data_IF_304927528253
#
_entry.id   IF_304927528253
#
_cell.length_a   1.000
_cell.length_b   1.000
_cell.length_c   1.000
_cell.angle_alpha   90.00
_cell.angle_beta   90.00
_cell.angle_gamma   90.00
#
_symmetry.space_group_name_H-M   'P 1'
#
loop_
_entity.id
_entity.type
_entity.pdbx_description
1 polymer ?
#
# COMPACT_ATOMS: atom_id res chain seq x y z
N UNK A 1 5.36 20.08 -10.37
CA UNK A 1 3.99 18.68 -10.07
C UNK A 1 5.10 17.99 -8.80
N UNK A 2 4.25 18.04 -7.93
CA UNK A 2 4.21 17.51 -6.73
C UNK A 2 4.36 15.55 -6.47
N UNK A 3 5.55 15.31 -5.71
CA UNK A 3 5.53 13.90 -5.71
C UNK A 3 5.69 13.71 -4.12
N UNK A 4 5.61 12.19 -3.85
CA UNK A 4 5.62 11.51 -2.86
C UNK A 4 6.49 10.36 -2.65
N UNK A 5 7.35 10.33 -2.45
CA UNK A 5 8.36 9.57 -2.96
C UNK A 5 8.54 8.63 -0.93
N UNK A 6 8.20 7.20 -1.19
CA UNK A 6 8.13 6.37 0.20
C UNK A 6 8.73 4.76 -0.27
N UNK A 7 8.26 4.55 0.49
CA UNK A 7 9.15 2.63 0.43
C UNK A 7 7.66 2.34 0.35
N UNK A 8 7.30 1.23 -0.39
CA UNK A 8 6.49 -0.36 -0.65
C UNK A 8 6.89 -1.04 -0.60
N UNK A 9 5.82 -2.36 -0.27
CA UNK A 9 5.81 -3.55 0.22
C UNK A 9 4.51 -4.26 -0.06
N UNK A 10 4.82 -5.64 -0.40
CA UNK A 10 3.52 -5.90 -0.30
C UNK A 10 3.15 -7.19 1.07
N UNK A 11 1.79 -7.48 1.21
CA UNK A 11 1.59 -8.58 2.56
C UNK A 11 1.00 -9.74 1.08
N UNK A 12 1.44 -11.08 1.62
CA UNK A 12 1.04 -11.78 0.66
C UNK A 12 -0.07 -12.16 1.90
N UNK A 13 -1.80 -11.98 1.41
CA UNK A 13 -2.97 -12.44 2.22
C UNK A 13 -3.87 -12.59 1.45
N UNK A 14 -3.55 -13.24 0.17
CA UNK A 14 -4.60 -13.50 -1.15
C UNK A 14 -4.96 -14.81 -0.31
N UNK A 15 -4.68 -15.65 -0.46
CA UNK A 15 -5.05 -16.26 0.76
C UNK A 15 -5.42 -16.47 2.72
N UNK A 16 -6.35 -15.91 2.86
CA UNK A 16 -6.81 -15.01 4.63
C UNK A 16 -6.48 -16.36 5.43
N UNK A 17 -7.01 -18.01 4.77
CA UNK A 17 -6.46 -19.06 5.99
C UNK A 17 -4.84 -19.10 5.59
N UNK A 18 -4.05 -18.80 4.90
CA UNK A 18 -2.80 -18.99 5.00
C UNK A 18 -1.63 -18.08 4.36
N UNK A 19 -2.39 -16.28 5.45
CA UNK A 19 -1.50 -14.99 5.28
C UNK A 19 -0.04 -14.74 6.05
N UNK A 20 1.29 -14.50 5.27
CA UNK A 20 2.20 -13.71 6.31
C UNK A 20 1.33 -12.57 7.09
N UNK A 21 2.68 -12.27 7.69
CA UNK A 21 2.64 -11.00 9.02
C UNK A 21 3.76 -10.55 8.30
N UNK A 22 4.47 -10.56 7.50
CA UNK A 22 5.89 -10.48 7.42
C UNK A 22 5.70 -9.40 6.01
N UNK A 23 5.72 -8.34 5.30
CA UNK A 23 5.12 -7.43 4.20
C UNK A 23 7.59 -7.97 3.62
N UNK A 24 6.61 -7.71 2.08
CA UNK A 24 8.06 -7.59 1.30
C UNK A 24 8.41 -7.10 0.55
N UNK A 25 9.25 -6.91 -0.33
CA UNK A 25 10.26 -7.74 0.09
C UNK A 25 11.19 -7.20 1.63
N UNK A 26 12.26 -7.91 2.48
CA UNK A 26 12.89 -7.27 3.54
C UNK A 26 13.67 -5.95 3.76
N UNK A 27 13.84 -5.68 2.13
CA UNK A 27 14.96 -4.69 1.45
C UNK A 27 13.21 -3.75 1.32
N UNK A 28 12.80 -3.02 1.27
CA UNK A 28 12.13 -2.02 0.88
C UNK A 28 11.87 -1.39 -0.58
N UNK A 29 11.67 -1.75 -1.61
CA UNK A 29 12.47 -0.15 -3.04
C UNK A 29 11.75 0.78 -2.85
N UNK A 30 11.69 1.89 -3.60
CA UNK A 30 11.37 3.32 -3.19
C UNK A 30 10.08 3.23 -4.42
N UNK A 31 8.94 3.52 -4.70
CA UNK A 31 7.89 4.18 -5.63
C UNK A 31 7.93 5.67 -5.46
N UNK A 32 7.69 6.33 -6.50
CA UNK A 32 7.70 7.58 -6.78
C UNK A 32 5.46 8.36 -6.82
N UNK A 33 5.16 8.16 -6.00
CA UNK A 33 3.55 8.85 -6.06
C UNK A 33 3.43 10.21 -6.95
N UNK A 34 2.64 10.29 -8.11
CA UNK A 34 2.14 11.91 -8.32
C UNK A 34 1.43 12.30 -7.31
N UNK A 35 1.01 13.18 -6.44
CA UNK A 35 0.25 13.48 -5.48
C UNK A 35 -0.58 14.29 -5.85
N UNK A 36 -0.81 14.47 -7.33
CA UNK A 36 -2.42 14.84 -8.09
C UNK A 36 -2.89 14.26 -9.08
N UNK A 37 -2.72 12.68 -9.10
CA UNK A 37 -3.36 11.64 -9.95
C UNK A 37 -3.98 10.73 -8.59
N UNK A 38 -4.83 9.88 -8.91
CA UNK A 38 -5.61 9.10 -8.05
C UNK A 38 -4.66 8.04 -8.29
N UNK A 39 -5.14 7.38 -7.17
CA UNK A 39 -4.07 5.94 -6.33
C UNK A 39 -4.24 4.93 -7.54
N UNK A 40 -5.32 4.79 -8.32
CA UNK A 40 -5.98 3.35 -8.63
C UNK A 40 -4.61 3.65 -10.17
N UNK A 41 -5.07 4.88 -10.83
CA UNK A 41 -4.12 4.48 -11.92
C UNK A 41 -2.44 4.99 -11.61
N UNK A 42 -2.28 4.69 -10.34
CA UNK A 42 -0.38 3.97 -9.87
C UNK A 42 -0.34 3.16 -9.34
N UNK A 43 -1.49 2.58 -9.21
CA UNK A 43 -1.24 1.09 -8.16
C UNK A 43 -0.85 0.06 -9.40
N UNK A 44 -0.85 0.01 -10.20
CA UNK A 44 0.07 -1.03 -10.99
C UNK A 44 1.11 -0.96 -11.36
N UNK A 45 1.74 0.52 -10.86
CA UNK A 45 3.20 0.46 -11.20
C UNK A 45 4.03 -0.25 -9.52
N UNK A 46 2.72 0.05 -8.63
CA UNK A 46 3.58 -0.28 -7.42
C UNK A 46 3.55 -2.12 -7.40
N UNK A 47 2.48 -2.29 -7.63
CA UNK A 47 1.98 -3.91 -7.86
C UNK A 47 3.57 -5.05 -9.01
N UNK A 48 3.92 -3.93 -10.03
CA UNK A 48 4.93 -4.30 -11.13
C UNK A 48 6.26 -4.68 -10.28
N UNK A 49 6.34 -3.37 -9.78
CA UNK A 49 7.79 -3.16 -9.10
C UNK A 49 7.77 -4.45 -7.92
N UNK A 50 6.55 -4.74 -7.35
CA UNK A 50 7.07 -5.42 -6.09
C UNK A 50 6.85 -7.31 -6.49
N UNK A 51 6.30 -7.51 -7.58
CA UNK A 51 6.09 -8.56 -8.64
C UNK A 51 5.03 -9.02 -7.60
N UNK A 52 4.00 -8.48 -7.09
CA UNK A 52 3.24 -8.96 -5.86
C UNK A 52 2.22 -10.16 -6.68
N UNK A 53 2.02 -10.96 -5.97
CA UNK A 53 1.00 -12.30 -6.03
C UNK A 53 -0.37 -11.56 -6.18
N UNK A 54 -0.66 -10.50 -6.04
CA UNK A 54 -2.27 -10.36 -5.38
C UNK A 54 -3.01 -10.32 -7.10
N UNK A 55 -4.16 -10.57 -7.11
CA UNK A 55 -4.46 -9.52 -8.78
C UNK A 55 -4.43 -8.59 -8.54
N UNK A 56 -4.67 -7.57 -10.03
CA UNK A 56 -4.61 -6.38 -9.30
C UNK A 56 -5.44 -5.28 -9.21
N UNK A 57 -6.81 -6.16 -8.90
CA UNK A 57 -8.06 -5.73 -9.26
C UNK A 57 -8.47 -5.90 -7.79
N UNK A 58 -7.89 -6.61 -6.94
CA UNK A 58 -8.21 -7.19 -5.73
C UNK A 58 -6.97 -6.72 -4.86
N UNK A 59 -6.10 -5.57 -4.90
CA UNK A 59 -4.90 -4.50 -4.25
C UNK A 59 -6.00 -3.47 -3.94
N UNK A 60 -4.94 -3.24 -2.48
CA UNK A 60 -5.31 -2.62 -1.92
C UNK A 60 -4.28 -1.51 -1.26
N UNK A 61 -3.96 -0.34 -0.68
CA UNK A 61 -2.92 0.29 -0.24
C UNK A 61 -3.07 0.64 1.26
N UNK A 62 -2.43 0.59 2.52
CA UNK A 62 -1.89 0.74 2.97
C UNK A 62 -0.99 1.05 4.11
N UNK A 63 -1.14 2.11 4.95
CA UNK A 63 -0.01 2.68 5.24
C UNK A 63 0.66 2.21 6.55
N UNK A 64 1.76 1.72 6.66
CA UNK A 64 2.39 0.78 7.72
C UNK A 64 2.47 1.46 8.99
N UNK A 65 2.05 2.58 9.44
CA UNK A 65 2.67 3.42 10.47
C UNK A 65 1.48 3.43 10.99
N UNK A 66 -0.04 3.36 10.98
CA UNK A 66 -1.17 3.41 11.81
C UNK A 66 -2.44 3.10 11.35
N UNK A 67 -1.90 2.43 9.83
CA UNK A 67 -3.13 0.86 9.43
C UNK A 67 -4.05 1.43 8.68
N UNK A 68 -4.04 2.44 8.27
CA UNK A 68 -5.06 3.01 7.47
C UNK A 68 -5.33 3.07 6.26
N UNK A 69 -5.53 2.41 5.38
CA UNK A 69 -6.23 2.29 4.22
C UNK A 69 -6.52 3.42 3.05
N UNK A 70 -5.63 3.67 2.13
CA UNK A 70 -5.82 4.82 1.39
C UNK A 70 -6.86 4.27 0.47
N UNK A 71 -7.56 5.76 0.32
CA UNK A 71 -8.89 5.19 -0.92
C UNK A 71 -7.98 5.73 -2.52
N UNK A 72 -8.33 4.63 -3.16
CA UNK A 72 -7.90 4.46 -4.51
C UNK A 72 -8.62 5.28 -5.73
N UNK A 73 -9.43 5.77 -5.44
CA UNK A 73 -10.36 6.13 -6.33
C UNK A 73 -9.86 8.37 -6.44
N UNK A 74 -9.30 8.61 -5.21
CA UNK A 74 -8.62 9.97 -4.45
C UNK A 74 -7.37 9.94 -4.72
N UNK A 75 -6.94 11.12 -4.81
CA UNK A 75 -5.28 11.62 -5.23
C UNK A 75 -4.47 11.53 -3.75
N UNK A 76 -3.19 11.47 -3.87
CA UNK A 76 -2.90 11.67 -2.48
C UNK A 76 -2.99 13.17 -1.97
N UNK A 77 -3.33 14.12 -2.52
CA UNK A 77 -3.28 15.40 -2.04
C UNK A 77 -4.25 15.76 -1.36
N UNK A 78 -6.03 14.64 -1.78
CA UNK A 78 -6.99 14.94 -1.45
C UNK A 78 -6.80 13.96 -0.03
N UNK A 79 -5.99 13.08 0.63
CA UNK A 79 -6.00 12.32 1.22
C UNK A 79 -4.65 12.66 2.22
N UNK A 80 -4.25 14.04 2.21
CA UNK A 80 -3.26 14.28 2.95
C UNK A 80 -2.77 13.69 4.58
N UNK A 81 -3.90 14.27 5.21
CA UNK A 81 -4.18 14.18 6.80
C UNK A 81 -3.99 12.19 7.00
N UNK A 82 -4.43 11.56 6.23
CA UNK A 82 -3.85 9.86 6.45
C UNK A 82 -2.48 9.92 6.19
N UNK A 83 -1.79 10.59 5.79
CA UNK A 83 0.25 11.04 5.53
C UNK A 83 0.63 11.29 7.05
N UNK A 84 0.00 11.78 7.52
CA UNK A 84 0.37 12.61 8.82
C UNK A 84 1.60 12.18 9.23
N UNK A 85 2.71 12.43 10.05
CA UNK A 85 3.63 11.54 10.64
C UNK A 85 4.22 10.71 9.96
N UNK A 86 3.86 10.14 9.07
CA UNK A 86 4.43 9.25 7.69
C UNK A 86 5.91 9.16 7.59
N UNK A 87 6.79 10.74 6.92
CA UNK A 87 7.71 10.68 6.96
C UNK A 87 8.36 11.77 7.94
N UNK A 88 8.54 10.62 9.25
CA UNK A 88 9.51 11.32 10.23
C UNK A 88 10.95 12.28 9.74
N UNK A 89 10.90 13.55 10.43
CA UNK A 89 11.93 14.44 9.38
C UNK A 89 13.30 14.14 9.94
N UNK A 90 14.50 13.96 9.44
CA UNK A 90 15.51 13.85 9.81
C UNK A 90 15.87 11.87 9.58
N UNK A 91 15.47 11.20 8.93
CA UNK A 91 15.56 9.99 8.59
C UNK A 91 16.06 8.81 10.04
N UNK A 92 16.36 9.13 11.08
CA UNK A 92 16.33 8.49 12.52
C UNK A 92 14.97 7.97 12.61
N UNK A 93 14.00 7.89 12.36
CA UNK A 93 12.76 6.87 12.79
C UNK A 93 13.00 5.58 12.28
N UNK A 94 11.63 4.94 12.09
CA UNK A 94 11.18 3.60 11.50
C UNK A 94 10.66 4.01 10.20
N UNK A 95 11.13 4.01 8.83
CA UNK A 95 11.05 4.29 8.19
C UNK A 95 9.30 3.24 7.89
N UNK A 96 8.43 4.25 7.93
CA UNK A 96 7.27 3.63 7.33
C UNK A 96 7.06 3.02 6.37
N UNK A 97 6.23 2.42 5.33
CA UNK A 97 5.82 2.21 4.17
C UNK A 97 4.78 1.93 3.87
N UNK A 98 4.15 2.14 2.54
CA UNK A 98 2.95 1.91 1.79
C UNK A 98 2.81 0.21 1.70
N UNK A 99 2.05 -0.43 2.14
CA UNK A 99 1.82 -1.59 1.98
C UNK A 99 0.32 -1.94 0.95
N UNK A 100 1.54 -2.70 -0.20
CA UNK A 100 -0.27 -3.40 -1.14
C UNK A 100 -0.30 -4.92 -0.71
N UNK A 101 -1.42 -4.89 -0.39
CA UNK A 101 -2.29 -6.11 -0.06
C UNK A 101 -3.83 -6.41 -0.50
N UNK A 102 -4.35 -7.65 -0.53
CA UNK A 102 -5.91 -7.70 -0.74
C UNK A 102 -6.65 -7.09 0.01
N UNK A 103 -7.73 -6.31 -0.68
CA UNK A 103 -8.42 -5.76 -0.33
C UNK A 103 -9.46 -6.34 0.81
N UNK A 104 -9.86 -5.56 1.76
CA UNK A 104 -10.88 -6.59 2.92
C UNK A 104 -11.98 -6.83 2.82
N UNK A 105 -12.64 -6.22 1.28
CA UNK A 105 -13.93 -6.82 1.12
C UNK A 105 -13.60 -8.26 0.64
N UNK A 106 -12.66 -8.77 -0.47
CA UNK A 106 -12.08 -9.71 -1.28
C UNK A 106 -11.57 -10.86 -0.02
N UNK A 107 -11.14 -10.77 0.61
CA UNK A 107 -10.67 -11.39 2.01
C UNK A 107 -11.67 -11.55 2.84
N UNK A 108 -12.82 -10.35 3.52
CA UNK A 108 -14.44 -10.97 3.50
C UNK A 108 -14.77 -11.90 2.77
N UNK A 109 -14.77 -12.04 1.82
CA UNK A 109 -15.58 -12.88 0.99
C UNK A 109 -15.24 -14.82 0.49
N UNK A 110 -13.82 -14.56 0.65
CA UNK A 110 -12.95 -15.31 0.88
C UNK A 110 -13.20 -16.65 1.81
N UNK A 111 -13.59 -15.53 3.53
CA UNK A 111 -13.51 -16.31 4.79
C UNK A 111 -14.67 -16.73 4.96
N UNK A 112 -15.83 -15.68 4.01
CA UNK A 112 -17.23 -16.63 4.03
C UNK A 112 -17.77 -17.47 2.88
N UNK A 113 -16.82 -17.90 1.94
CA UNK A 113 -16.74 -18.59 1.19
C UNK A 113 -17.65 -18.50 0.21
N UNK A 114 -18.38 -16.92 -0.18
CA UNK A 114 -19.38 -16.41 -1.26
C UNK A 114 -18.72 -15.58 -2.33
#
# INVERSE_FOLDING_TARGET
MATFSCRVQFLDDTDPFNSTNFPEPTRPPHFTFREDIPLINQIAGVHRLLKAPHKLDDCALQLSHNGSYLDLESTLAEQRDELEGFQLDGGRGKKHSIVLRTQLSVRVHACIGE
#
